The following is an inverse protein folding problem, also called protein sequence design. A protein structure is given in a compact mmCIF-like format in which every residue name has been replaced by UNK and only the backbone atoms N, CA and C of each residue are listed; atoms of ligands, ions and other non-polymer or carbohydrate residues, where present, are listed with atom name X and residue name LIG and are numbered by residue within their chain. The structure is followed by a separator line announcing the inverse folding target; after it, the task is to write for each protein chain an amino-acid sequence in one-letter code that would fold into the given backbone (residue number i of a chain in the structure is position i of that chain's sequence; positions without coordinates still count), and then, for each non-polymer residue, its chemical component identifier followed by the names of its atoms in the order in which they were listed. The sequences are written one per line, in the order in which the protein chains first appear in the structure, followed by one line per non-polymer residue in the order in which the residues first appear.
data_IF_844086187361
#
_entry.id   IF_844086187361
#
_cell.length_a   1.000
_cell.length_b   1.000
_cell.length_c   1.000
_cell.angle_alpha   90.00
_cell.angle_beta   90.00
_cell.angle_gamma   90.00
#
_symmetry.space_group_name_H-M   'P 1'
#
loop_
_entity.id
_entity.type
_entity.pdbx_description
1 polymer ?
#
# COMPACT_ATOMS: atom_id res chain seq x y z
N UNK A 1 2.01 -4.68 -19.22
CA UNK A 1 3.21 -5.43 -18.99
C UNK A 1 3.46 -4.13 -17.46
N UNK A 2 2.10 -3.47 -17.11
CA UNK A 2 2.84 -2.46 -15.72
C UNK A 2 2.59 -1.41 -16.16
N UNK A 3 2.81 -0.35 -15.32
CA UNK A 3 2.59 0.75 -15.30
C UNK A 3 3.58 1.52 -16.47
N UNK A 4 4.80 1.36 -16.11
CA UNK A 4 6.03 0.90 -16.96
C UNK A 4 6.10 0.26 -18.35
N UNK A 5 5.23 0.55 -18.76
CA UNK A 5 5.02 -0.79 -20.44
C UNK A 5 5.90 -0.11 -21.19
N UNK A 6 6.66 -1.13 -21.55
CA UNK A 6 7.62 -1.10 -22.36
C UNK A 6 6.80 -1.05 -24.33
N UNK A 7 5.45 -1.82 -23.95
CA UNK A 7 4.90 -1.71 -25.47
C UNK A 7 3.77 -0.24 -25.90
N UNK A 8 3.56 0.07 -24.64
CA UNK A 8 2.69 1.26 -24.97
C UNK A 8 3.38 2.10 -26.08
N UNK A 9 4.51 2.31 -26.39
CA UNK A 9 5.17 3.31 -27.47
C UNK A 9 4.56 3.03 -28.75
N UNK A 10 3.82 1.57 -28.99
CA UNK A 10 3.55 1.21 -30.46
C UNK A 10 1.69 1.86 -30.33
N UNK A 11 1.36 2.63 -30.02
CA UNK A 11 0.24 3.69 -29.83
C UNK A 11 0.34 4.70 -29.19
N UNK A 12 1.06 4.89 -28.49
CA UNK A 12 0.58 6.49 -27.76
C UNK A 12 2.55 6.97 -26.88
N UNK A 13 3.11 7.97 -27.04
CA UNK A 13 3.72 8.69 -26.53
C UNK A 13 3.78 8.84 -25.16
N UNK A 14 2.49 9.02 -24.44
CA UNK A 14 2.41 9.54 -23.13
C UNK A 14 2.93 8.60 -22.19
N UNK A 15 3.57 9.56 -21.40
CA UNK A 15 4.24 8.93 -19.84
C UNK A 15 3.35 8.90 -18.60
N UNK A 16 4.10 7.86 -17.93
CA UNK A 16 3.26 7.97 -16.38
C UNK A 16 4.04 9.69 -15.73
N UNK A 17 3.05 10.12 -14.83
CA UNK A 17 3.61 11.10 -13.77
C UNK A 17 3.23 10.72 -12.28
N UNK A 18 3.73 11.11 -11.53
CA UNK A 18 3.56 11.02 -10.47
C UNK A 18 2.19 12.08 -10.38
N UNK A 19 1.70 11.13 -9.12
CA UNK A 19 0.11 12.03 -8.70
C UNK A 19 0.18 12.48 -7.50
N UNK A 20 1.29 12.74 -7.30
CA UNK A 20 1.56 13.55 -5.90
C UNK A 20 1.38 12.58 -4.60
N UNK A 21 1.44 11.14 -4.75
CA UNK A 21 1.06 10.54 -3.28
C UNK A 21 2.13 9.32 -3.78
N UNK A 22 2.80 9.22 -2.25
CA UNK A 22 3.96 8.24 -2.05
C UNK A 22 3.40 7.37 -0.69
N UNK A 23 3.69 5.94 -1.18
CA UNK A 23 3.65 4.84 -0.09
C UNK A 23 4.70 4.12 0.77
N UNK A 24 4.79 4.25 1.51
CA UNK A 24 5.93 3.28 2.29
C UNK A 24 5.59 1.91 2.82
N UNK A 25 5.63 1.00 2.35
CA UNK A 25 5.31 -0.15 2.38
C UNK A 25 6.40 -0.91 3.76
N UNK A 26 5.76 -1.59 4.54
CA UNK A 26 5.87 -2.25 5.30
C UNK A 26 5.22 -3.62 5.86
N UNK A 27 6.25 -4.51 6.65
CA UNK A 27 5.32 -5.32 6.72
C UNK A 27 5.27 -6.65 8.17
N UNK A 28 4.22 -6.65 8.73
CA UNK A 28 4.78 -7.76 10.32
C UNK A 28 4.18 -8.88 9.86
N UNK A 29 5.55 -9.63 9.56
CA UNK A 29 5.50 -10.91 9.85
C UNK A 29 4.99 -12.01 10.85
N UNK A 30 4.34 -13.37 10.85
CA UNK A 30 3.79 -13.93 11.85
C UNK A 30 2.97 -13.21 12.45
N UNK A 31 1.68 -12.08 12.28
CA UNK A 31 1.17 -11.45 12.77
C UNK A 31 0.34 -11.88 13.97
N UNK A 32 -0.07 -12.65 13.74
CA UNK A 32 -1.24 -13.30 14.29
C UNK A 32 -0.23 -13.81 16.02
N UNK A 33 1.12 -14.07 15.67
CA UNK A 33 2.27 -14.98 16.78
C UNK A 33 2.62 -13.98 17.47
N UNK A 34 3.25 -12.99 16.93
CA UNK A 34 3.97 -11.94 16.96
C UNK A 34 3.54 -10.11 16.91
N UNK A 35 2.65 -10.25 16.81
CA UNK A 35 1.91 -8.94 16.61
C UNK A 35 0.47 -8.96 16.67
N UNK A 36 -0.20 -9.94 17.57
CA UNK A 36 -1.50 -9.88 17.57
C UNK A 36 -2.39 -9.00 17.85
N UNK A 37 -2.21 -7.86 18.70
CA UNK A 37 -2.74 -6.81 19.16
C UNK A 37 -2.99 -5.61 17.80
N UNK A 38 -1.90 -5.75 17.11
CA UNK A 38 -2.15 -4.95 15.20
C UNK A 38 -3.03 -6.29 14.82
N UNK A 39 -2.51 -7.44 15.04
CA UNK A 39 -3.70 -8.03 14.04
C UNK A 39 -5.16 -8.27 14.28
N UNK A 40 -5.41 -8.05 15.91
CA UNK A 40 -7.12 -8.06 16.32
C UNK A 40 -7.39 -6.33 15.88
N UNK A 41 -6.37 -5.60 15.03
CA UNK A 41 -6.79 -3.89 15.18
C UNK A 41 -7.28 -4.31 13.82
N UNK A 42 -6.25 -4.70 12.98
CA UNK A 42 -6.40 -4.82 11.40
C UNK A 42 -8.09 -5.72 11.14
N UNK A 43 -7.92 -6.80 12.00
CA UNK A 43 -9.73 -7.53 12.02
C UNK A 43 -8.96 -8.26 10.44
N UNK A 44 -10.24 -9.87 10.40
CA UNK A 44 -10.09 -10.62 9.77
C UNK A 44 -9.75 -10.09 7.82
N UNK A 45 -9.28 -9.06 7.90
CA UNK A 45 -9.42 -8.06 6.12
C UNK A 45 -8.69 -6.82 6.17
N UNK A 46 -8.90 -5.49 5.86
CA UNK A 46 -8.34 -4.27 5.89
C UNK A 46 -8.57 -3.11 6.93
N UNK A 47 -8.35 -2.30 7.23
CA UNK A 47 -7.84 -1.37 7.88
C UNK A 47 -7.57 -0.25 7.32
N UNK A 48 -8.01 0.65 6.98
CA UNK A 48 -7.81 2.11 7.07
C UNK A 48 -8.13 3.42 8.12
N UNK A 49 -7.25 3.99 7.84
CA UNK A 49 -7.06 5.05 9.02
C UNK A 49 -6.80 6.27 7.97
N UNK A 50 -7.36 7.30 7.53
CA UNK A 50 -7.45 8.39 6.65
C UNK A 50 -7.30 9.92 7.59
N UNK A 51 -6.74 10.75 6.64
CA UNK A 51 -6.93 12.39 6.69
C UNK A 51 -6.42 12.83 5.48
N UNK A 52 -7.02 14.05 5.47
CA UNK A 52 -6.93 14.66 3.88
C UNK A 52 -5.25 14.40 3.70
N UNK A 53 -4.55 14.07 2.91
CA UNK A 53 -2.97 13.94 1.97
C UNK A 53 -2.35 13.07 2.61
N UNK A 54 -3.13 12.08 3.76
CA UNK A 54 -2.08 10.85 4.43
C UNK A 54 -2.90 9.98 4.99
N UNK A 55 -2.73 8.35 5.08
CA UNK A 55 -3.27 7.66 5.86
C UNK A 55 -1.94 6.22 6.07
N UNK A 56 -2.71 5.20 6.88
CA UNK A 56 -2.68 4.39 6.97
C UNK A 56 -3.38 3.33 6.72
N UNK A 57 -2.78 2.19 5.90
CA UNK A 57 -3.57 1.06 5.50
C UNK A 57 -2.95 0.01 5.91
N UNK A 58 -3.56 -1.39 6.47
CA UNK A 58 -3.27 -2.52 6.61
C UNK A 58 -4.16 -3.84 5.99
N UNK A 59 -3.70 -4.60 5.66
CA UNK A 59 -4.57 -5.99 5.19
C UNK A 59 -3.81 -7.04 5.61
N UNK A 60 -4.76 -7.80 6.25
CA UNK A 60 -4.29 -9.15 6.99
C UNK A 60 -4.74 -10.14 5.79
N UNK A 61 -3.28 -10.77 5.35
CA UNK A 61 -2.89 -11.53 4.27
C UNK A 61 -3.24 -13.17 4.76
N UNK A 62 -3.57 -13.93 3.40
CA UNK A 62 -3.15 -15.24 4.24
C UNK A 62 -1.98 -16.00 4.54
N UNK A 63 -1.74 -16.37 5.71
CA UNK A 63 -0.57 -16.50 6.69
C UNK A 63 -0.50 -15.96 7.87
N UNK A 64 -1.29 -14.31 8.06
CA UNK A 64 -1.26 -14.17 9.05
C UNK A 64 -0.28 -12.88 8.91
N UNK A 65 0.17 -12.61 7.83
CA UNK A 65 0.69 -10.94 7.72
C UNK A 65 0.59 -9.97 7.65
N UNK A 66 0.77 -9.17 8.33
CA UNK A 66 0.02 -7.51 7.81
C UNK A 66 0.74 -6.67 7.07
N UNK A 67 0.57 -6.57 5.47
CA UNK A 67 0.82 -5.71 4.98
C UNK A 67 0.45 -4.89 5.25
N UNK A 68 1.33 -2.94 5.21
CA UNK A 68 0.86 -2.43 5.73
C UNK A 68 1.69 -0.96 4.99
N UNK A 69 0.53 0.02 4.62
CA UNK A 69 1.14 1.13 3.93
C UNK A 69 0.89 2.62 4.74
N UNK A 70 2.72 3.17 5.18
CA UNK A 70 1.66 4.64 4.82
C UNK A 70 1.68 5.83 3.60
N UNK A 71 0.47 6.09 3.48
CA UNK A 71 0.21 7.02 2.42
C UNK A 71 0.38 8.49 2.89
N UNK A 72 1.34 9.35 2.00
CA UNK A 72 1.60 10.60 1.87
C UNK A 72 1.52 11.60 0.76
N UNK A 73 0.79 12.56 1.09
CA UNK A 73 1.14 13.05 -0.36
C UNK A 73 2.33 14.16 -0.20
N UNK A 74 2.87 13.99 -1.36
CA UNK A 74 4.53 14.71 -1.22
C UNK A 74 4.40 15.89 -2.43
N UNK A 75 5.06 16.77 -2.85
CA UNK A 75 5.79 17.52 -3.35
C UNK A 75 6.43 16.54 -4.59
N UNK A 76 6.01 17.11 -6.34
CA UNK A 76 6.82 16.35 -7.33
C UNK A 76 8.65 16.63 -7.11
#
# INVERSE_FOLDING_TARGET
DGAWSRVRPLLSAATPAYTGISFVETHLFDGDERHPESAALVGGGAMMVLEPGKGILAHRERGGNLHTWVMLRRPA
#
